data_IF_649387279208
#
_entry.id   IF_649387279208
#
_cell.length_a   1.000
_cell.length_b   1.000
_cell.length_c   1.000
_cell.angle_alpha   90.00
_cell.angle_beta   90.00
_cell.angle_gamma   90.00
#
_symmetry.space_group_name_H-M   'P 1'
#
loop_
_entity.id
_entity.type
_entity.pdbx_description
1 polymer ?
#
# COMPACT_ATOMS: atom_id res chain seq x y z
N UNK A 1 -39.19 30.11 16.03
CA UNK A 1 -39.08 29.21 16.44
C UNK A 1 -38.32 27.98 15.15
N UNK A 2 -37.51 28.71 14.16
CA UNK A 2 -37.45 28.21 13.11
C UNK A 2 -35.55 27.73 12.62
N UNK A 3 -34.74 28.51 13.12
CA UNK A 3 -33.39 28.80 12.85
C UNK A 3 -32.51 27.68 13.41
N UNK A 4 -33.04 27.05 14.85
CA UNK A 4 -32.57 26.41 15.24
C UNK A 4 -32.74 24.41 14.90
N UNK A 5 -33.11 24.91 13.74
CA UNK A 5 -33.44 23.31 13.14
C UNK A 5 -32.71 23.22 11.73
N UNK A 6 -32.62 24.39 11.15
CA UNK A 6 -31.61 25.08 10.43
C UNK A 6 -30.12 24.31 10.70
N UNK A 7 -29.90 25.00 11.37
CA UNK A 7 -27.91 24.61 11.87
C UNK A 7 -27.70 22.98 12.37
N UNK A 8 -28.93 22.49 12.67
CA UNK A 8 -29.19 21.56 13.02
C UNK A 8 -28.53 20.45 11.45
N UNK A 9 -29.59 20.93 10.47
CA UNK A 9 -29.31 20.47 9.02
C UNK A 9 -28.05 20.56 8.78
N UNK A 10 -27.33 21.84 8.94
CA UNK A 10 -26.12 22.15 7.87
C UNK A 10 -25.21 21.47 9.16
N UNK A 11 -25.05 21.44 10.79
CA UNK A 11 -23.86 20.26 11.05
C UNK A 11 -23.62 18.61 10.58
N UNK A 12 -25.50 18.35 10.21
CA UNK A 12 -25.72 17.33 9.85
C UNK A 12 -25.04 16.76 8.18
N UNK A 13 -25.06 17.65 7.59
CA UNK A 13 -24.29 17.48 6.37
C UNK A 13 -22.91 18.02 5.78
N UNK A 14 -22.29 18.96 7.19
CA UNK A 14 -21.07 18.11 7.43
C UNK A 14 -20.35 17.30 8.13
N UNK A 15 -20.81 16.38 8.15
CA UNK A 15 -20.63 15.07 9.19
C UNK A 15 -19.96 14.05 8.01
N UNK A 16 -20.68 14.20 6.61
CA UNK A 16 -20.86 13.34 5.67
C UNK A 16 -19.39 13.64 4.78
N UNK A 17 -18.56 14.43 4.66
CA UNK A 17 -17.25 14.69 3.81
C UNK A 17 -16.13 14.23 4.41
N UNK A 18 -16.28 13.37 4.75
CA UNK A 18 -15.05 12.38 5.86
C UNK A 18 -14.43 11.55 5.04
N UNK A 19 -14.51 11.54 3.81
CA UNK A 19 -14.38 10.31 2.45
C UNK A 19 -12.66 10.14 2.43
N UNK A 20 -12.18 9.18 3.23
CA UNK A 20 -11.16 8.78 3.46
C UNK A 20 -10.29 8.77 1.50
N UNK A 21 -9.15 9.10 1.75
CA UNK A 21 -8.91 9.27 0.21
C UNK A 21 -8.49 7.33 -0.10
N UNK A 22 -8.35 7.68 -1.75
CA UNK A 22 -7.93 6.05 -2.49
C UNK A 22 -7.03 6.49 -3.16
N UNK A 23 -5.92 5.62 -2.91
CA UNK A 23 -4.90 5.41 -3.62
C UNK A 23 -5.08 4.32 -5.07
N UNK A 24 -5.14 4.30 -6.08
CA UNK A 24 -5.72 3.50 -7.34
C UNK A 24 -4.19 3.37 -8.33
N UNK A 25 -3.99 2.22 -8.74
CA UNK A 25 -3.23 2.33 -9.64
C UNK A 25 -2.63 0.41 -10.33
N UNK A 26 -1.59 0.62 -10.95
CA UNK A 26 -1.56 -1.33 -11.72
C UNK A 26 0.10 -1.46 -11.47
N UNK A 27 0.49 -2.57 -11.50
CA UNK A 27 1.53 -3.38 -11.26
C UNK A 27 1.91 -4.08 -11.87
N UNK A 28 3.13 -3.90 -12.87
CA UNK A 28 2.97 -4.47 -14.15
C UNK A 28 5.10 -5.14 -14.34
N UNK A 29 5.18 -5.67 -14.79
CA UNK A 29 6.59 -5.94 -15.18
C UNK A 29 6.88 -4.95 -16.39
N UNK A 30 8.40 -5.54 -16.69
CA UNK A 30 9.24 -4.59 -17.74
C UNK A 30 8.78 -4.85 -18.93
N UNK A 31 7.91 -5.99 -19.03
CA UNK A 31 7.46 -6.70 -20.35
C UNK A 31 5.88 -6.10 -20.71
N UNK A 32 5.34 -5.29 -19.39
CA UNK A 32 4.09 -4.48 -19.88
C UNK A 32 3.33 -5.64 -19.47
N UNK A 33 3.49 -6.88 -19.06
CA UNK A 33 2.25 -7.80 -18.09
C UNK A 33 1.72 -7.21 -17.12
N UNK A 34 0.84 -7.66 -16.37
CA UNK A 34 0.04 -7.09 -15.08
C UNK A 34 1.13 -8.21 -14.26
N UNK A 35 1.45 -7.49 -13.21
CA UNK A 35 1.44 -8.75 -11.94
C UNK A 35 0.59 -9.15 -10.89
N UNK A 36 -0.07 -10.10 -11.29
CA UNK A 36 -0.96 -10.19 -9.85
C UNK A 36 -0.87 -10.68 -8.63
N UNK A 37 -1.17 -10.53 -7.59
CA UNK A 37 -1.03 -11.14 -6.39
C UNK A 37 -0.09 -10.40 -5.44
N UNK A 38 0.44 -9.48 -6.21
CA UNK A 38 1.50 -8.29 -5.70
C UNK A 38 1.10 -7.98 -4.31
N UNK A 39 1.81 -8.22 -3.01
CA UNK A 39 1.39 -7.14 -1.75
C UNK A 39 2.16 -5.82 -1.96
N UNK A 40 0.88 -4.81 -1.37
CA UNK A 40 1.05 -3.77 -1.61
C UNK A 40 0.82 -3.37 -0.23
N UNK A 41 2.48 -2.45 0.41
CA UNK A 41 1.84 -2.54 1.74
C UNK A 41 1.90 -0.73 2.08
N UNK A 42 1.10 0.25 2.53
CA UNK A 42 1.91 2.08 3.06
C UNK A 42 2.61 1.89 4.34
N UNK A 43 3.48 2.56 4.30
CA UNK A 43 3.95 2.78 5.42
C UNK A 43 4.13 4.46 5.61
N UNK A 44 3.53 4.72 7.26
CA UNK A 44 3.72 6.17 7.29
C UNK A 44 5.00 6.68 7.47
N UNK A 45 5.62 8.30 6.71
CA UNK A 45 6.44 8.76 6.87
C UNK A 45 6.63 9.77 8.19
N UNK A 46 7.89 9.76 9.50
CA UNK A 46 9.07 9.36 8.90
C UNK A 46 9.26 7.88 9.47
N UNK A 47 8.72 7.44 10.61
CA UNK A 47 8.61 6.19 11.38
C UNK A 47 8.12 4.99 10.72
N UNK A 48 7.96 4.83 9.46
CA UNK A 48 7.74 3.55 9.07
C UNK A 48 6.52 2.54 9.87
N UNK A 49 5.81 3.42 10.06
CA UNK A 49 4.61 2.39 11.25
C UNK A 49 3.52 2.00 9.62
N UNK A 50 3.30 0.49 10.20
CA UNK A 50 2.28 0.23 8.91
C UNK A 50 1.22 1.15 8.97
N UNK A 51 0.53 1.12 7.73
CA UNK A 51 -0.55 2.07 7.91
C UNK A 51 -1.88 1.18 7.11
N UNK A 52 -2.00 0.37 6.17
CA UNK A 52 -2.56 -0.15 5.41
C UNK A 52 -1.57 -1.05 4.30
N UNK A 53 -2.30 -2.05 3.66
CA UNK A 53 -2.22 -2.87 2.97
C UNK A 53 -3.32 -3.45 1.80
N UNK A 54 -3.08 -3.89 0.42
CA UNK A 54 -4.26 -4.22 -0.30
C UNK A 54 -2.79 -5.37 -0.88
N UNK A 55 -4.01 -6.29 -2.10
CA UNK A 55 -3.22 -6.87 -3.36
C UNK A 55 -3.29 -6.95 -4.34
N UNK A 56 -2.35 -7.05 -5.80
CA UNK A 56 -3.11 -6.31 -6.67
C UNK A 56 -3.94 -7.83 -7.42
N UNK A 57 -4.78 -7.23 -7.91
CA UNK A 57 -5.75 -8.29 -8.97
C UNK A 57 -5.30 -8.81 -10.07
N UNK A 58 -5.81 -9.71 -10.77
CA UNK A 58 -5.88 -10.12 -11.85
C UNK A 58 -5.28 -9.64 -12.88
N UNK A 59 -5.92 -7.94 -13.16
CA UNK A 59 -5.69 -7.54 -14.31
C UNK A 59 -4.26 -6.39 -13.67
N UNK A 60 -3.85 -6.74 -12.14
CA UNK A 60 -2.72 -6.07 -12.12
C UNK A 60 -3.19 -4.82 -11.28
N UNK A 61 -4.15 -4.42 -11.19
CA UNK A 61 -4.82 -3.16 -10.54
C UNK A 61 -5.03 -3.32 -8.80
N UNK A 62 -4.59 -2.39 -8.32
CA UNK A 62 -4.92 -2.11 -6.97
C UNK A 62 -5.66 -1.34 -6.45
N UNK A 63 -5.89 -0.62 -5.29
CA UNK A 63 -6.82 -0.10 -4.74
C UNK A 63 -6.67 0.00 -3.14
N UNK A 64 -6.19 1.26 -2.35
CA UNK A 64 -6.36 0.64 -0.69
C UNK A 64 -6.42 2.65 -0.61
N UNK A 65 -6.95 2.30 0.35
CA UNK A 65 -8.00 3.63 1.34
C UNK A 65 -6.51 4.13 2.07
N UNK A 66 -6.33 5.43 1.42
CA UNK A 66 -5.51 5.90 2.59
C UNK A 66 -5.94 7.36 2.95
N UNK A 67 -5.71 7.09 4.65
CA UNK A 67 -5.89 8.43 5.63
C UNK A 67 -4.93 9.40 5.62
N UNK A 68 -3.50 9.04 5.38
CA UNK A 68 -2.40 9.95 5.98
C UNK A 68 -2.08 10.75 4.12
N UNK A 69 -1.41 11.69 3.99
CA UNK A 69 -1.43 12.51 3.02
C UNK A 69 -0.14 11.98 2.34
N UNK A 70 0.81 11.57 2.71
CA UNK A 70 2.03 10.93 2.53
C UNK A 70 2.55 10.09 3.14
N UNK A 71 3.14 8.92 2.19
CA UNK A 71 3.86 7.11 3.09
C UNK A 71 4.39 6.85 1.89
N UNK A 72 5.09 5.79 2.47
CA UNK A 72 6.16 5.06 1.40
C UNK A 72 5.43 3.23 1.15
N UNK A 73 4.93 3.56 0.13
CA UNK A 73 4.67 2.11 -0.54
C UNK A 73 5.48 1.05 -1.13
N UNK A 74 5.55 -0.11 -0.04
CA UNK A 74 6.21 -1.32 -0.66
C UNK A 74 5.49 -2.21 -1.42
N UNK A 75 6.11 -2.50 -2.43
CA UNK A 75 5.25 -3.65 -3.73
C UNK A 75 6.07 -4.78 -3.70
N UNK A 76 6.01 -5.94 -3.55
CA UNK A 76 6.63 -6.70 -3.46
C UNK A 76 5.78 -8.20 -3.62
N UNK A 77 6.53 -9.00 -4.89
CA UNK A 77 6.03 -10.45 -5.39
C UNK A 77 6.60 -11.37 -5.47
N UNK A 78 6.30 -12.58 -5.49
CA UNK A 78 7.42 -13.74 -5.97
C UNK A 78 8.27 -13.51 -6.89
N UNK A 79 9.37 -13.79 -7.40
CA UNK A 79 10.44 -13.82 -8.52
C UNK A 79 10.59 -11.82 -8.75
N UNK A 80 10.32 -11.14 -8.22
CA UNK A 80 10.53 -9.66 -8.51
C UNK A 80 11.22 -9.02 -7.23
N UNK A 81 11.85 -8.29 -7.50
CA UNK A 81 12.82 -7.13 -6.70
C UNK A 81 11.41 -6.36 -5.58
N UNK A 82 11.55 -5.98 -4.70
CA UNK A 82 10.63 -5.63 -3.70
C UNK A 82 11.10 -4.14 -4.58
N UNK A 83 9.83 -3.14 -4.57
CA UNK A 83 10.20 -1.49 -5.25
C UNK A 83 9.64 -0.76 -3.70
N UNK A 84 10.07 0.26 -3.72
CA UNK A 84 9.41 1.72 -2.64
C UNK A 84 9.34 2.23 -3.22
N UNK A 85 8.44 3.44 -3.03
CA UNK A 85 8.26 4.44 -4.07
C UNK A 85 7.28 5.62 -2.95
N UNK A 86 7.88 6.42 -2.84
CA UNK A 86 6.73 7.36 -2.11
C UNK A 86 5.30 7.82 -2.58
N UNK A 87 4.27 7.85 -2.20
CA UNK A 87 3.26 8.95 -2.69
C UNK A 87 2.36 9.10 -1.71
N UNK A 88 1.61 10.17 -2.28
CA UNK A 88 0.42 10.39 -1.85
C UNK A 88 -1.18 10.47 -1.82
N UNK A 89 -1.72 10.36 -0.93
CA UNK A 89 -3.21 10.65 -0.62
C UNK A 89 -3.94 10.87 -2.06
N UNK A 90 -4.50 10.04 -2.94
CA UNK A 90 -5.66 9.87 -4.43
C UNK A 90 -4.46 9.96 -5.38
N UNK A 91 -3.03 9.54 -5.22
CA UNK A 91 -2.15 9.00 -6.48
C UNK A 91 -2.77 7.91 -7.34
N UNK A 92 -2.81 8.26 -8.34
CA UNK A 92 -2.91 6.65 -8.81
C UNK A 92 -1.42 6.79 -9.74
N UNK A 93 -0.97 5.60 -9.28
CA UNK A 93 0.67 5.20 -9.76
C UNK A 93 0.59 4.08 -10.70
N UNK A 94 1.42 4.01 -11.58
CA UNK A 94 1.95 2.96 -12.33
C UNK A 94 3.18 2.45 -11.86
N UNK A 95 3.26 1.20 -11.65
CA UNK A 95 4.34 0.52 -10.94
C UNK A 95 5.22 -0.37 -11.25
N UNK A 96 6.37 -0.65 -11.80
CA UNK A 96 6.93 -1.63 -12.48
C UNK A 96 7.87 -2.28 -11.58
N UNK A 97 7.56 -3.61 -12.16
CA UNK A 97 8.79 -4.75 -10.77
C UNK A 97 9.49 -4.85 -11.94
N UNK A 98 10.08 -5.06 -11.30
CA UNK A 98 11.89 -5.64 -12.04
C UNK A 98 12.13 -7.33 -11.32
N UNK A 99 12.19 -8.42 -12.53
CA UNK A 99 12.71 -9.63 -12.05
C UNK A 99 13.41 -9.86 -11.27
N UNK A 100 13.54 -10.25 -9.38
CA UNK A 100 14.60 -10.65 -9.01
C UNK A 100 15.44 -12.09 -9.77
N UNK A 101 16.34 -11.79 -10.21
CA UNK A 101 17.15 -12.93 -10.83
C UNK A 101 18.08 -13.35 -10.20
N UNK A 102 17.71 -12.83 -8.73
CA UNK A 102 19.00 -13.69 -7.74
C UNK A 102 17.87 -15.21 -7.20
N UNK A 103 18.84 -15.85 -8.17
CA UNK A 103 18.22 -17.13 -7.81
C UNK A 103 18.30 -17.97 -6.19
N UNK A 104 17.69 -18.60 -5.73
CA UNK A 104 17.67 -18.85 -4.13
C UNK A 104 19.02 -19.45 -3.95
N UNK A 105 19.83 -18.32 -3.34
CA UNK A 105 20.91 -19.09 -2.77
C UNK A 105 20.62 -19.56 -1.58
N UNK A 106 20.38 -21.18 -1.73
CA UNK A 106 20.04 -22.16 -0.20
C UNK A 106 20.20 -21.68 0.95
N UNK A 107 18.71 -21.34 1.53
CA UNK A 107 18.82 -20.63 2.98
C UNK A 107 19.14 -21.88 3.58
N UNK A 108 20.67 -21.81 4.18
CA UNK A 108 21.24 -22.79 4.99
C UNK A 108 20.55 -22.30 6.14
N UNK A 109 19.66 -22.84 6.90
CA UNK A 109 19.56 -22.33 8.57
C UNK A 109 20.09 -23.03 9.48
N UNK A 110 21.24 -22.29 9.54
CA UNK A 110 22.08 -22.47 11.03
C UNK A 110 21.62 -21.96 12.47
N UNK A 111 21.03 -23.72 12.61
CA UNK A 111 20.10 -22.77 14.31
C UNK A 111 21.36 -23.07 15.28
N UNK A 112 21.65 -22.30 15.99
CA UNK A 112 22.49 -22.29 16.88
C UNK A 112 21.80 -22.61 18.28
N UNK A 113 22.43 -23.08 18.59
CA UNK A 113 22.13 -24.11 20.05
C UNK A 113 22.58 -23.15 21.33
N UNK A 114 22.23 -22.31 21.91
CA UNK A 114 23.23 -21.24 22.81
C UNK A 114 23.22 -22.71 24.10
N UNK A 115 24.58 -22.91 24.83
CA UNK A 115 24.91 -23.64 25.64
C UNK A 115 25.03 -22.77 26.85
N UNK A 116 24.00 -22.77 27.64
CA UNK A 116 24.20 -22.75 29.28
C UNK A 116 25.58 -22.70 29.76
N UNK A 117 25.88 -21.68 30.36
CA UNK A 117 27.20 -21.80 31.44
C UNK A 117 26.57 -22.54 32.54
#
# INVERSE_FOLDING_TARGET
MNNRLSFLFLFLFAATMAAGQTLTGKVTDRQGSPVEFANIVLFSLPDSAFVTGAVSGADGNFRLSVQEHKGLLKVSSVGYATLYRGCKAGDTLDLILEADTRLLDEVVVKAICPRRA
#
